data_IF_030300377920
#
_entry.id   IF_030300377920
#
_cell.length_a   1.000
_cell.length_b   1.000
_cell.length_c   1.000
_cell.angle_alpha   90.00
_cell.angle_beta   90.00
_cell.angle_gamma   90.00
#
_symmetry.space_group_name_H-M   'P 1'
#
loop_
_entity.id
_entity.type
_entity.pdbx_description
1 polymer ?
#
# COMPACT_ATOMS: atom_id res chain seq x y z
N UNK A 1 -70.70 14.81 -48.25
CA UNK A 1 -70.36 13.58 -48.19
C UNK A 1 -69.30 14.11 -47.16
N UNK A 2 -69.40 14.02 -45.63
CA UNK A 2 -68.29 14.24 -44.50
C UNK A 2 -68.01 12.92 -43.94
N UNK A 3 -66.84 12.14 -44.35
CA UNK A 3 -66.24 10.75 -43.59
C UNK A 3 -66.05 11.09 -42.39
N UNK A 4 -66.67 10.65 -41.44
CA UNK A 4 -66.81 10.08 -39.71
C UNK A 4 -65.39 9.78 -39.33
N UNK A 5 -64.42 10.60 -38.54
CA UNK A 5 -63.60 10.68 -38.07
C UNK A 5 -63.69 10.17 -36.45
N UNK A 6 -63.42 8.66 -36.30
CA UNK A 6 -62.91 7.89 -35.15
C UNK A 6 -62.48 7.84 -34.13
N UNK A 7 -61.96 8.68 -33.37
CA UNK A 7 -60.61 8.87 -32.12
C UNK A 7 -61.10 7.69 -31.36
N UNK A 8 -59.59 6.42 -31.57
CA UNK A 8 -59.55 5.51 -29.99
C UNK A 8 -59.62 6.66 -28.84
N UNK A 9 -60.30 6.09 -28.08
CA UNK A 9 -60.30 6.46 -26.36
C UNK A 9 -58.83 6.00 -25.67
N UNK A 10 -57.59 6.61 -25.29
CA UNK A 10 -56.83 6.10 -24.53
C UNK A 10 -56.86 5.26 -23.25
N UNK A 11 -56.79 4.73 -23.23
CA UNK A 11 -57.15 3.57 -21.82
C UNK A 11 -56.04 4.23 -21.28
N UNK A 12 -56.41 5.24 -19.62
CA UNK A 12 -55.00 5.26 -18.96
C UNK A 12 -54.70 4.08 -18.71
N UNK A 13 -53.71 3.79 -18.54
CA UNK A 13 -52.90 2.71 -17.84
C UNK A 13 -52.46 3.42 -16.12
N UNK A 14 -52.69 2.40 -15.05
CA UNK A 14 -52.08 2.77 -13.72
C UNK A 14 -50.78 3.18 -13.86
N UNK A 15 -50.18 4.28 -12.95
CA UNK A 15 -49.11 4.42 -12.80
C UNK A 15 -48.77 3.70 -11.37
N UNK A 16 -47.49 2.76 -11.63
CA UNK A 16 -46.70 1.94 -10.35
C UNK A 16 -46.68 3.62 -9.32
N UNK A 17 -47.36 3.05 -8.25
CA UNK A 17 -47.20 3.98 -6.92
C UNK A 17 -45.75 3.03 -6.46
N UNK A 18 -44.78 3.71 -6.22
CA UNK A 18 -43.26 3.76 -5.45
C UNK A 18 -43.81 4.32 -4.69
N UNK A 19 -44.35 2.98 -3.53
CA UNK A 19 -43.99 3.08 -2.41
C UNK A 19 -42.89 2.27 -1.94
N UNK A 20 -41.14 2.55 -1.79
CA UNK A 20 -40.31 2.56 -0.83
C UNK A 20 -39.86 3.61 -0.61
N UNK A 21 -40.11 3.93 1.23
CA UNK A 21 -39.20 4.85 1.70
C UNK A 21 -38.51 4.79 1.58
N UNK A 22 -36.81 4.95 0.60
CA UNK A 22 -35.69 5.19 1.26
C UNK A 22 -35.20 6.06 2.36
N UNK A 23 -35.06 5.54 3.24
CA UNK A 23 -34.99 6.70 4.20
C UNK A 23 -33.32 6.80 3.89
N UNK A 24 -33.59 8.00 3.76
CA UNK A 24 -32.20 8.97 3.28
C UNK A 24 -31.44 9.59 4.24
N UNK A 25 -31.53 8.51 5.81
CA UNK A 25 -31.30 9.17 6.63
C UNK A 25 -29.72 8.33 7.05
N UNK A 26 -29.22 7.13 6.39
CA UNK A 26 -28.38 6.68 7.31
C UNK A 26 -27.10 7.34 6.68
N UNK A 27 -26.50 8.33 7.63
CA UNK A 27 -25.50 8.82 7.48
C UNK A 27 -24.09 7.30 6.90
N UNK A 28 -24.05 7.30 5.95
CA UNK A 28 -22.64 6.06 5.57
C UNK A 28 -21.07 6.56 6.43
N UNK A 29 -21.49 6.94 7.28
CA UNK A 29 -20.29 6.86 7.92
C UNK A 29 -19.25 5.72 8.13
N UNK A 30 -17.86 6.45 7.69
CA UNK A 30 -16.76 5.33 7.52
C UNK A 30 -16.18 4.41 9.27
N UNK A 31 -16.43 3.24 9.37
CA UNK A 31 -15.41 2.56 10.11
C UNK A 31 -14.01 2.63 9.77
N UNK A 32 -13.42 3.18 10.62
CA UNK A 32 -11.80 3.12 10.94
C UNK A 32 -11.30 2.66 11.83
N UNK A 33 -10.15 1.59 10.86
CA UNK A 33 -9.10 1.10 11.05
C UNK A 33 -7.79 1.97 10.93
N UNK A 34 -6.89 1.38 12.20
CA UNK A 34 -5.49 2.04 11.61
C UNK A 34 -4.25 1.09 12.16
N UNK A 35 -2.82 1.26 11.74
CA UNK A 35 -1.84 0.65 12.15
C UNK A 35 -0.88 1.38 12.21
N UNK A 36 0.35 1.20 13.13
CA UNK A 36 1.73 1.66 12.60
C UNK A 36 2.33 0.53 12.60
N UNK A 37 3.68 0.82 11.46
CA UNK A 37 4.83 -0.35 10.95
C UNK A 37 5.88 0.30 11.15
N UNK A 38 7.05 0.05 11.79
CA UNK A 38 8.26 0.22 12.11
C UNK A 38 9.44 -1.18 11.17
N UNK A 39 9.92 -0.69 10.00
CA UNK A 39 10.62 -1.50 9.44
C UNK A 39 11.91 -1.13 8.84
N UNK A 40 13.10 -2.08 8.44
CA UNK A 40 14.51 -1.39 8.12
C UNK A 40 14.85 -2.55 6.52
N UNK A 41 15.72 -1.52 5.35
CA UNK A 41 16.27 -2.55 4.35
C UNK A 41 17.75 -2.26 4.81
N UNK A 42 18.13 -2.84 4.19
CA UNK A 42 19.79 -2.80 3.96
C UNK A 42 20.43 -3.01 2.73
N UNK A 43 21.17 -1.88 2.23
CA UNK A 43 21.85 -1.62 1.33
C UNK A 43 23.32 -1.70 1.27
N UNK A 44 23.76 -2.35 0.89
CA UNK A 44 25.30 -2.56 1.11
C UNK A 44 25.95 -1.66 -0.17
N UNK A 45 26.10 -0.32 0.24
CA UNK A 45 26.60 0.76 -0.13
C UNK A 45 26.65 1.50 0.69
N UNK A 46 27.33 3.11 0.35
CA UNK A 46 27.23 4.05 1.06
C UNK A 46 25.97 4.64 1.26
N UNK A 47 25.66 5.60 2.20
CA UNK A 47 24.36 6.58 2.11
C UNK A 47 23.96 7.45 0.59
N UNK A 48 25.25 7.82 0.00
CA UNK A 48 25.18 8.37 -1.03
C UNK A 48 24.42 7.57 -1.95
N UNK A 49 25.15 6.44 -2.57
CA UNK A 49 24.63 5.54 -3.37
C UNK A 49 23.21 5.02 -3.38
N UNK A 50 23.01 5.11 -2.15
CA UNK A 50 21.68 4.74 -1.81
C UNK A 50 20.81 5.72 -1.65
N UNK A 51 20.88 6.76 -1.51
CA UNK A 51 20.30 7.99 -2.08
C UNK A 51 19.58 8.22 -3.69
N UNK A 52 20.88 8.30 -4.00
CA UNK A 52 20.94 7.97 -5.81
C UNK A 52 19.71 7.07 -5.90
N UNK A 53 20.03 6.37 -5.55
CA UNK A 53 18.81 4.60 -5.93
C UNK A 53 17.55 5.33 -5.38
N UNK A 54 17.41 5.87 -4.60
CA UNK A 54 15.99 6.35 -4.11
C UNK A 54 15.38 7.49 -4.64
N UNK A 55 16.18 8.24 -5.25
CA UNK A 55 15.79 9.43 -6.19
C UNK A 55 15.64 9.04 -7.53
N UNK A 56 16.36 7.93 -7.86
CA UNK A 56 15.81 7.90 -9.13
C UNK A 56 14.25 6.60 -9.33
N UNK A 57 13.26 6.94 -8.69
CA UNK A 57 12.30 6.14 -8.44
C UNK A 57 11.38 5.37 -9.63
N UNK A 58 11.65 6.82 -10.65
CA UNK A 58 10.80 6.19 -11.77
C UNK A 58 11.34 5.21 -12.46
N UNK A 59 12.80 4.54 -12.10
CA UNK A 59 13.29 3.67 -12.66
C UNK A 59 12.91 2.28 -12.30
N UNK A 60 12.90 2.38 -10.72
CA UNK A 60 12.60 0.79 -10.04
C UNK A 60 10.86 0.94 -9.55
N UNK A 61 10.47 1.90 -8.62
CA UNK A 61 8.80 1.64 -8.12
C UNK A 61 7.98 0.81 -8.69
N UNK A 62 7.59 0.75 -10.06
CA UNK A 62 6.78 0.32 -10.73
C UNK A 62 7.26 -1.17 -10.55
N UNK A 63 8.01 -1.70 -11.21
CA UNK A 63 9.11 -3.00 -10.87
C UNK A 63 8.97 -3.65 -9.20
N UNK A 64 9.77 -2.76 -8.85
CA UNK A 64 9.24 -3.00 -6.80
C UNK A 64 7.80 -3.28 -6.54
N UNK A 65 6.71 -2.55 -7.37
CA UNK A 65 5.60 -2.75 -6.62
C UNK A 65 4.71 -4.17 -7.12
N UNK A 66 5.16 -4.87 -8.60
CA UNK A 66 5.05 -5.87 -8.63
C UNK A 66 4.54 -7.04 -7.65
N UNK A 67 3.69 -7.55 -7.62
CA UNK A 67 2.27 -7.85 -8.41
C UNK A 67 0.94 -7.00 -8.35
N UNK A 68 1.34 -6.19 -7.23
CA UNK A 68 0.67 -4.91 -7.25
C UNK A 68 0.38 -4.29 -8.79
N UNK A 69 -0.47 -3.37 -8.53
CA UNK A 69 -0.57 -2.19 -9.76
C UNK A 69 -0.22 -1.23 -10.07
N UNK A 70 0.95 -0.62 -10.29
CA UNK A 70 1.47 0.78 -10.19
C UNK A 70 1.53 1.72 -11.86
N UNK A 71 0.80 2.67 -11.56
CA UNK A 71 0.99 3.58 -12.63
C UNK A 71 1.37 5.03 -12.27
N UNK A 72 1.93 5.69 -12.97
CA UNK A 72 2.50 6.91 -12.73
C UNK A 72 1.49 7.72 -12.83
N UNK A 73 1.66 8.90 -11.97
CA UNK A 73 1.08 10.15 -11.91
C UNK A 73 1.52 11.25 -11.38
N UNK A 74 1.71 12.22 -12.76
CA UNK A 74 2.69 13.21 -12.83
C UNK A 74 4.26 13.08 -12.75
N UNK A 75 4.71 13.43 -11.69
CA UNK A 75 6.55 13.25 -11.57
C UNK A 75 7.01 12.69 -10.69
N UNK A 76 6.23 12.62 -9.35
CA UNK A 76 6.94 11.97 -8.46
C UNK A 76 5.50 11.04 -7.53
N UNK A 77 4.31 11.06 -8.08
CA UNK A 77 2.96 10.02 -7.93
C UNK A 77 2.81 8.82 -8.55
N UNK A 78 2.66 7.92 -7.80
CA UNK A 78 2.15 6.66 -8.42
C UNK A 78 0.43 6.45 -7.83
N UNK A 79 -0.37 5.87 -9.03
CA UNK A 79 -1.54 5.15 -8.33
C UNK A 79 -1.40 3.95 -8.33
N UNK A 80 -1.38 2.91 -7.04
CA UNK A 80 -1.29 2.02 -6.71
C UNK A 80 -2.21 0.70 -6.31
N UNK A 81 -2.76 0.16 -6.64
CA UNK A 81 -3.64 -1.00 -6.45
C UNK A 81 -3.07 -2.27 -6.28
N UNK A 82 -3.64 -2.28 -4.78
CA UNK A 82 -2.92 -3.55 -3.93
C UNK A 82 -3.79 -4.66 -3.70
N UNK A 83 -4.98 -5.28 -4.38
CA UNK A 83 -5.00 -6.13 -4.41
C UNK A 83 -6.77 -6.64 -3.68
N UNK A 84 -7.42 -7.39 -3.79
CA UNK A 84 -8.54 -7.87 -3.07
C UNK A 84 -8.36 -8.34 -1.87
N UNK A 85 -9.03 -7.30 -0.55
CA UNK A 85 -9.12 -7.83 0.63
C UNK A 85 -10.47 -7.78 1.09
N UNK A 86 -10.32 -8.83 2.54
CA UNK A 86 -12.33 -8.86 3.07
C UNK A 86 -12.56 -10.21 4.22
N UNK A 87 -13.28 -9.52 4.61
CA UNK A 87 -13.89 -10.86 5.27
C UNK A 87 -15.65 -10.79 5.09
N UNK A 88 -16.48 -11.95 6.07
CA UNK A 88 -17.69 -11.92 5.45
C UNK A 88 -18.57 -11.50 4.30
N UNK A 89 -17.95 -12.13 3.33
CA UNK A 89 -18.63 -11.98 2.20
C UNK A 89 -18.14 -10.49 1.44
N UNK A 90 -17.38 -9.57 2.34
CA UNK A 90 -17.22 -8.51 1.65
C UNK A 90 -15.77 -8.00 1.15
N UNK A 91 -15.38 -7.85 -0.02
CA UNK A 91 -14.58 -7.54 -0.87
C UNK A 91 -13.95 -6.20 -0.87
N UNK A 92 -12.86 -5.91 -0.84
CA UNK A 92 -12.51 -4.18 -1.62
C UNK A 92 -11.40 -4.04 -1.73
N UNK A 93 -11.09 -3.94 -3.23
CA UNK A 93 -9.70 -3.95 -3.54
C UNK A 93 -9.22 -2.14 -4.07
N UNK A 94 -8.26 -1.98 -2.79
CA UNK A 94 -7.69 -0.55 -2.69
C UNK A 94 -7.08 -0.31 -3.52
N UNK A 95 -7.12 0.77 -4.19
CA UNK A 95 -6.84 2.02 -5.26
C UNK A 95 -6.21 2.99 -4.61
N UNK A 96 -5.16 3.75 -4.22
CA UNK A 96 -4.41 4.33 -3.88
C UNK A 96 -3.60 5.18 -4.37
N UNK A 97 -3.34 6.46 -3.98
CA UNK A 97 -2.36 7.15 -4.60
C UNK A 97 -0.66 7.83 -3.67
N UNK A 98 -0.24 7.70 -4.16
CA UNK A 98 1.32 7.92 -3.07
C UNK A 98 1.90 8.98 -3.77
N UNK A 99 2.70 10.00 -3.45
CA UNK A 99 3.31 10.81 -3.51
C UNK A 99 4.53 10.53 -3.06
N UNK A 100 5.30 10.37 -3.79
CA UNK A 100 6.90 10.44 -3.33
C UNK A 100 8.05 11.83 -3.04
N UNK A 101 8.02 12.36 -1.83
CA UNK A 101 8.15 13.50 -2.26
C UNK A 101 9.96 13.61 -2.21
N UNK A 102 10.48 14.36 -2.56
CA UNK A 102 11.76 14.63 -2.90
C UNK A 102 12.39 14.85 -1.48
N UNK A 103 13.76 14.08 -1.25
CA UNK A 103 14.23 13.91 -0.11
C UNK A 103 14.38 15.82 0.59
N UNK A 104 14.25 15.63 1.75
CA UNK A 104 14.58 16.90 2.41
C UNK A 104 15.74 16.53 3.72
N UNK A 105 16.97 16.85 3.46
CA UNK A 105 17.84 16.67 4.60
C UNK A 105 17.87 15.29 4.74
N UNK A 106 18.24 14.43 3.43
CA UNK A 106 18.35 13.03 3.94
C UNK A 106 16.97 12.13 4.72
N UNK A 107 15.95 12.62 4.83
CA UNK A 107 14.79 12.13 5.01
C UNK A 107 13.71 11.79 3.79
N UNK A 108 12.89 10.45 3.21
CA UNK A 108 12.06 10.87 2.51
C UNK A 108 10.80 10.53 3.14
N UNK A 109 9.84 11.55 2.51
CA UNK A 109 8.23 11.07 2.79
C UNK A 109 7.32 10.93 1.64
N UNK A 110 6.32 9.78 2.22
CA UNK A 110 5.53 9.24 1.25
C UNK A 110 3.69 9.67 1.57
N UNK A 111 2.93 10.22 1.04
CA UNK A 111 1.71 10.22 1.29
C UNK A 111 0.62 10.51 0.23
N UNK A 112 -0.27 10.35 0.74
CA UNK A 112 -1.93 10.26 -0.44
C UNK A 112 -1.92 11.26 -0.70
N UNK A 113 -2.01 10.86 -2.07
CA UNK A 113 -2.88 11.97 -2.77
C UNK A 113 -4.06 11.34 -3.62
N UNK A 114 -4.51 12.40 -4.15
CA UNK A 114 -5.81 11.38 -5.01
C UNK A 114 -5.48 11.30 -6.12
N UNK A 115 -5.70 9.97 -6.83
CA UNK A 115 -6.00 9.63 -7.98
C UNK A 115 -6.64 10.14 -8.82
N UNK A 116 -6.07 11.06 -10.27
CA UNK A 116 -6.89 11.55 -10.91
C UNK A 116 -8.09 10.28 -11.88
N UNK A 117 -9.18 10.85 -11.84
CA UNK A 117 -10.33 10.76 -12.25
C UNK A 117 -11.02 9.29 -11.68
N UNK A 118 -10.75 9.18 -10.92
CA UNK A 118 -11.08 7.83 -9.78
C UNK A 118 -11.39 8.69 -8.33
N UNK A 119 -12.95 7.90 -7.75
CA UNK A 119 -13.54 7.93 -6.44
C UNK A 119 -13.30 6.88 -5.83
N UNK A 120 -13.23 6.27 -5.10
CA UNK A 120 -12.85 5.13 -3.99
C UNK A 120 -14.24 4.41 -3.75
N UNK A 121 -14.48 3.51 -3.71
CA UNK A 121 -15.81 3.16 -3.87
C UNK A 121 -16.22 2.60 -2.44
N UNK A 122 -16.82 3.68 -1.47
CA UNK A 122 -16.85 3.50 0.04
C UNK A 122 -15.64 2.73 0.83
N UNK A 123 -14.61 3.47 0.55
CA UNK A 123 -13.14 3.22 1.43
C UNK A 123 -12.21 4.73 1.18
N UNK A 124 -11.83 5.18 2.29
CA UNK A 124 -10.65 6.22 2.33
C UNK A 124 -9.23 5.78 2.97
N UNK A 125 -8.45 6.50 2.86
CA UNK A 125 -6.51 6.04 2.80
C UNK A 125 -5.95 7.13 3.66
N UNK A 126 -5.31 7.52 4.65
CA UNK A 126 -4.65 7.99 4.83
C UNK A 126 -3.37 7.55 5.33
N UNK A 127 -2.23 7.53 3.92
CA UNK A 127 -1.09 6.90 4.20
C UNK A 127 0.12 7.57 4.60
N UNK A 128 1.00 8.14 5.34
CA UNK A 128 2.27 8.36 5.82
C UNK A 128 3.24 7.36 6.26
N UNK A 129 4.26 7.77 5.44
CA UNK A 129 5.43 7.02 5.45
C UNK A 129 6.83 8.50 5.87
N UNK A 130 7.35 7.93 6.43
CA UNK A 130 8.54 8.76 6.72
C UNK A 130 10.22 7.53 6.43
N UNK A 131 11.33 7.93 5.97
CA UNK A 131 12.33 7.22 5.91
C UNK A 131 13.64 7.94 6.17
N UNK A 132 14.55 7.01 6.55
CA UNK A 132 16.09 7.54 7.02
C UNK A 132 17.05 6.66 6.55
N UNK A 133 18.09 7.22 5.90
CA UNK A 133 19.37 6.69 5.56
C UNK A 133 20.08 6.93 6.62
N UNK A 134 20.18 5.52 7.18
CA UNK A 134 21.78 5.41 8.07
C UNK A 134 22.75 4.73 8.03
N UNK A 135 24.13 5.46 7.42
CA UNK A 135 24.88 4.64 7.14
C UNK A 135 25.48 4.06 8.67
N UNK A 136 26.00 2.61 8.53
CA UNK A 136 26.57 2.13 9.12
C UNK A 136 28.01 0.95 8.74
N UNK A 137 28.88 0.61 9.58
CA UNK A 137 29.75 -0.64 9.55
C UNK A 137 28.78 -1.51 8.85
N UNK A 138 29.80 -2.45 7.98
CA UNK A 138 29.05 -3.72 7.61
C UNK A 138 29.45 -4.51 8.27
N UNK A 139 29.14 -5.40 8.86
CA UNK A 139 29.53 -6.73 9.74
C UNK A 139 29.11 -8.18 9.21
N UNK A 140 29.78 -8.73 8.54
CA UNK A 140 29.27 -9.92 8.27
C UNK A 140 29.49 -10.82 8.43
N UNK A 141 28.81 -12.56 8.16
CA UNK A 141 28.64 -13.25 9.32
C UNK A 141 29.98 -13.76 9.00
N UNK A 142 30.28 -15.02 9.74
CA UNK A 142 31.37 -15.83 9.62
C UNK A 142 31.43 -16.41 8.26
N UNK A 143 30.09 -16.80 8.14
CA UNK A 143 30.00 -17.66 6.74
C UNK A 143 30.13 -16.84 5.50
N UNK A 144 29.69 -15.40 5.57
CA UNK A 144 29.79 -14.55 4.73
C UNK A 144 31.26 -14.13 4.16
N UNK A 145 31.89 -14.01 5.45
CA UNK A 145 33.89 -13.10 5.78
C UNK A 145 34.44 -14.25 4.34
N UNK A 146 34.04 -15.99 5.07
CA UNK A 146 34.97 -17.03 4.69
C UNK A 146 34.25 -17.48 2.98
N UNK A 147 33.82 -16.59 2.58
CA UNK A 147 33.39 -16.71 1.11
C UNK A 147 34.14 -16.35 -0.15
N UNK A 148 35.05 -15.44 0.42
CA UNK A 148 36.30 -14.83 -0.22
C UNK A 148 35.70 -13.96 -1.59
N UNK A 149 34.21 -13.50 -1.16
CA UNK A 149 33.59 -12.18 -1.98
C UNK A 149 34.40 -11.07 -1.24
N UNK A 150 34.38 -9.94 -2.36
CA UNK A 150 34.73 -8.58 -1.87
C UNK A 150 33.31 -8.17 -0.99
N UNK A 151 33.93 -8.01 0.44
CA UNK A 151 32.51 -7.17 1.32
C UNK A 151 32.45 -5.23 1.50
N UNK A 152 31.18 -4.95 1.52
CA UNK A 152 31.50 -3.47 1.38
C UNK A 152 32.08 -3.45 3.21
N UNK A 153 33.20 -2.24 2.60
CA UNK A 153 33.24 -1.45 4.33
C UNK A 153 32.02 -0.82 5.06
N UNK A 154 31.02 -0.62 4.91
CA UNK A 154 29.88 0.49 5.21
C UNK A 154 28.75 0.01 4.16
N UNK A 155 27.46 -0.55 5.01
CA UNK A 155 26.30 -0.17 4.81
C UNK A 155 25.48 0.82 4.96
N UNK A 156 24.21 0.92 4.47
CA UNK A 156 23.01 2.24 4.69
C UNK A 156 22.03 1.34 5.32
N UNK A 157 21.76 1.54 6.74
CA UNK A 157 20.25 0.64 7.32
C UNK A 157 19.10 1.98 6.50
N UNK A 158 18.22 1.74 5.79
CA UNK A 158 17.30 2.56 5.43
C UNK A 158 15.78 1.98 6.58
N UNK A 159 15.82 2.72 7.58
CA UNK A 159 14.65 2.99 8.87
C UNK A 159 13.73 3.69 8.30
N UNK A 160 12.74 3.39 8.43
CA UNK A 160 11.18 3.57 7.64
C UNK A 160 10.24 3.48 8.91
N UNK A 161 9.47 4.03 8.90
CA UNK A 161 7.73 4.03 9.96
C UNK A 161 6.69 4.14 8.52
N UNK A 162 5.70 3.96 9.05
CA UNK A 162 4.48 3.63 8.24
C UNK A 162 3.28 4.21 9.35
N UNK A 163 2.42 5.14 9.23
CA UNK A 163 1.22 5.37 9.46
C UNK A 163 0.13 5.08 8.43
N UNK A 164 -1.07 4.38 8.92
CA UNK A 164 -2.07 3.62 8.31
C UNK A 164 -3.31 3.80 8.53
N UNK A 165 -4.10 5.11 8.33
CA UNK A 165 -5.78 4.86 8.54
C UNK A 165 -6.42 4.63 7.09
N UNK A 166 -7.54 4.09 7.43
CA UNK A 166 -8.68 2.98 6.53
C UNK A 166 -9.45 3.40 7.03
N UNK A 167 -10.89 4.13 6.42
CA UNK A 167 -11.93 4.32 6.75
C UNK A 167 -12.84 3.07 5.57
N UNK A 168 -13.68 2.57 6.06
CA UNK A 168 -14.70 1.04 5.30
C UNK A 168 -16.14 1.69 5.64
N UNK A 169 -16.74 2.66 4.42
CA UNK A 169 -18.11 1.99 4.51
C UNK A 169 -18.83 0.81 3.69
N UNK A 170 -18.92 0.16 5.46
CA UNK A 170 -19.53 -1.00 5.42
C UNK A 170 -21.43 -1.03 4.95
N UNK A 171 -21.21 -2.14 3.87
CA UNK A 171 -23.02 -2.13 3.90
C UNK A 171 -23.65 -2.56 5.15
N UNK A 172 -24.89 -2.69 4.72
CA UNK A 172 -26.14 -3.03 5.95
C UNK A 172 -26.27 -4.46 6.64
N UNK A 173 -25.58 -5.56 5.86
CA UNK A 173 -25.53 -6.76 6.48
C UNK A 173 -24.25 -7.09 7.71
N UNK A 174 -23.20 -6.49 6.97
CA UNK A 174 -21.95 -6.01 7.81
C UNK A 174 -22.19 -4.93 9.02
N UNK A 175 -23.09 -3.91 9.01
CA UNK A 175 -23.27 -3.05 9.88
C UNK A 175 -24.44 -4.00 11.02
N UNK A 176 -24.67 -4.97 10.58
CA UNK A 176 -25.73 -5.75 11.43
C UNK A 176 -24.88 -6.52 12.67
N UNK A 177 -23.44 -6.98 12.30
CA UNK A 177 -22.15 -7.68 13.85
C UNK A 177 -22.42 -6.86 14.34
N UNK A 178 -21.84 -7.47 15.64
CA UNK A 178 -21.11 -6.67 16.91
C UNK A 178 -20.22 -5.67 16.07
N UNK A 179 -20.32 -4.37 16.89
CA UNK A 179 -19.16 -2.96 16.84
C UNK A 179 -17.75 -3.98 16.03
N UNK A 180 -17.52 -4.61 17.76
CA UNK A 180 -16.07 -5.14 18.56
C UNK A 180 -15.61 -6.40 17.42
N UNK A 181 -16.43 -7.38 16.63
CA UNK A 181 -16.41 -8.24 15.80
C UNK A 181 -15.72 -7.52 14.70
N UNK A 182 -16.39 -6.59 13.89
CA UNK A 182 -15.89 -5.79 13.36
C UNK A 182 -14.82 -4.87 13.04
N UNK A 183 -14.66 -4.26 14.24
CA UNK A 183 -13.21 -3.53 14.80
C UNK A 183 -11.92 -4.18 14.83
N UNK A 184 -12.15 -5.62 15.31
CA UNK A 184 -11.38 -6.63 15.40
C UNK A 184 -10.66 -7.19 14.40
N UNK A 185 -11.56 -7.64 13.38
CA UNK A 185 -11.74 -8.37 12.00
C UNK A 185 -10.61 -7.17 11.31
N UNK A 186 -11.03 -6.14 10.99
CA UNK A 186 -10.73 -5.03 10.43
C UNK A 186 -9.01 -4.87 10.74
N UNK A 187 -8.92 -4.38 12.12
CA UNK A 187 -7.90 -4.25 12.78
C UNK A 187 -6.23 -5.34 11.95
N UNK A 188 -6.91 -6.87 12.45
CA UNK A 188 -6.27 -7.75 12.43
C UNK A 188 -6.00 -7.48 10.23
N UNK A 189 -6.84 -7.67 9.84
CA UNK A 189 -6.71 -7.58 8.28
C UNK A 189 -5.41 -6.54 7.61
N UNK A 190 -5.99 -5.35 8.40
CA UNK A 190 -5.39 -4.44 7.82
C UNK A 190 -4.00 -4.35 8.26
N UNK A 191 -3.53 -4.79 9.55
CA UNK A 191 -2.17 -5.29 10.03
C UNK A 191 -1.66 -6.46 9.26
N UNK A 192 -2.47 -7.03 8.97
CA UNK A 192 -1.80 -8.27 7.63
C UNK A 192 -1.42 -8.14 6.38
N UNK A 193 -2.49 -6.77 6.07
CA UNK A 193 -2.24 -5.98 4.78
C UNK A 193 -0.59 -5.37 4.91
N UNK A 194 -0.52 -4.73 5.88
CA UNK A 194 0.95 -3.47 5.89
C UNK A 194 1.78 -4.81 5.91
N UNK A 195 1.98 -5.72 6.66
CA UNK A 195 3.14 -7.03 6.82
C UNK A 195 3.90 -7.09 5.47
N UNK A 196 2.35 -7.76 5.02
CA UNK A 196 2.64 -8.89 3.42
C UNK A 196 2.83 -7.68 2.50
N UNK A 197 2.49 -6.39 2.22
CA UNK A 197 2.70 -5.47 1.13
C UNK A 197 4.28 -4.94 1.38
N UNK A 198 4.27 -4.88 2.84
CA UNK A 198 6.11 -4.01 3.27
C UNK A 198 7.30 -5.04 3.19
N UNK A 199 6.89 -6.22 3.73
CA UNK A 199 8.11 -7.51 3.52
C UNK A 199 8.22 -7.52 1.99
N UNK A 200 7.36 -7.48 1.01
CA UNK A 200 7.21 -7.74 -0.30
C UNK A 200 7.86 -6.42 -0.71
N UNK A 201 7.44 -5.74 -0.55
CA UNK A 201 8.07 -4.16 -0.92
C UNK A 201 10.23 -4.10 -0.37
N UNK A 202 9.83 -4.50 0.36
CA UNK A 202 11.50 -4.32 1.46
C UNK A 202 12.11 -5.41 0.65
N UNK A 203 11.78 -6.42 0.61
CA UNK A 203 12.45 -7.28 -0.53
C UNK A 203 12.99 -7.22 -1.68
N UNK A 204 12.32 -6.67 -2.43
CA UNK A 204 11.88 -6.51 -3.87
C UNK A 204 12.84 -5.50 -4.18
N UNK A 205 12.51 -3.96 -3.25
CA UNK A 205 13.61 -3.28 -3.55
C UNK A 205 15.11 -3.08 -3.02
N UNK A 206 15.57 -3.83 -2.25
CA UNK A 206 16.63 -4.44 -1.76
C UNK A 206 17.52 -5.37 -3.05
N UNK A 207 16.55 -6.13 -3.52
CA UNK A 207 16.92 -6.97 -4.61
C UNK A 207 17.09 -6.49 -5.92
N UNK A 208 16.36 -5.37 -6.11
CA UNK A 208 16.49 -4.51 -7.72
C UNK A 208 17.60 -3.85 -6.99
N UNK A 209 17.90 -2.91 -5.77
CA UNK A 209 18.93 -2.30 -6.01
C UNK A 209 20.62 -3.07 -6.10
N UNK A 210 20.34 -4.11 -5.37
CA UNK A 210 21.66 -4.89 -5.05
C UNK A 210 22.24 -5.48 -6.57
N UNK A 211 20.75 -5.64 -7.47
CA UNK A 211 21.17 -6.15 -9.00
C UNK A 211 21.49 -4.71 -9.91
N UNK A 212 21.27 -3.74 -9.29
CA UNK A 212 21.89 -2.75 -10.32
C UNK A 212 23.33 -2.31 -9.88
N UNK A 213 23.85 -2.93 -8.66
CA UNK A 213 24.95 -2.63 -7.95
C UNK A 213 26.15 -4.25 -8.15
N UNK A 214 25.19 -5.10 -9.18
CA UNK A 214 26.25 -6.20 -10.18
C UNK A 214 25.82 -7.69 -9.47
N UNK A 215 26.16 -8.66 -10.08
CA UNK A 215 26.14 -9.72 -9.49
C UNK A 215 26.87 -10.35 -8.34
N UNK A 216 27.82 -10.05 -7.69
CA UNK A 216 28.24 -10.33 -6.93
C UNK A 216 27.71 -9.55 -5.79
N UNK A 217 27.20 -8.68 -5.94
CA UNK A 217 26.39 -7.78 -4.80
C UNK A 217 25.07 -8.73 -4.46
N UNK A 218 24.38 -8.57 -5.25
CA UNK A 218 23.01 -9.97 -5.63
C UNK A 218 23.01 -10.71 -4.70
N UNK A 219 24.14 -11.46 -5.19
CA UNK A 219 25.00 -12.82 -4.32
C UNK A 219 24.84 -12.67 -2.84
N UNK A 220 25.80 -12.02 -2.65
CA UNK A 220 26.00 -11.60 -1.19
C UNK A 220 24.57 -10.99 -0.37
N UNK A 221 23.65 -10.04 -0.86
CA UNK A 221 22.40 -10.12 -0.22
C UNK A 221 21.73 -11.33 -0.44
N UNK A 222 21.46 -11.73 -1.28
CA UNK A 222 20.31 -13.08 -1.15
C UNK A 222 20.88 -14.18 -0.20
N UNK A 223 22.51 -14.13 -0.28
CA UNK A 223 23.06 -14.80 0.53
C UNK A 223 22.46 -14.57 2.83
N UNK A 224 22.94 -13.10 2.25
CA UNK A 224 22.30 -12.74 3.84
C UNK A 224 20.79 -12.70 4.48
N UNK A 225 20.17 -12.72 2.88
CA UNK A 225 19.15 -12.94 3.78
C UNK A 225 18.17 -13.48 3.83
N UNK A 226 18.98 -15.21 3.15
CA UNK A 226 18.60 -16.34 3.63
C UNK A 226 19.00 -16.75 4.76
N UNK A 227 19.92 -16.15 5.66
CA UNK A 227 20.53 -16.09 6.76
C UNK A 227 19.74 -15.52 8.06
N UNK A 228 19.44 -14.31 7.39
CA UNK A 228 18.62 -13.82 8.57
C UNK A 228 16.94 -14.01 8.67
N UNK A 229 16.69 -15.10 8.11
CA UNK A 229 15.54 -15.57 7.45
C UNK A 229 14.17 -14.28 6.90
N UNK A 230 14.98 -13.36 6.41
CA UNK A 230 14.16 -11.60 6.01
C UNK A 230 13.72 -10.75 7.29
N UNK A 231 14.48 -11.10 8.18
CA UNK A 231 13.64 -10.63 9.54
C UNK A 231 14.93 -9.51 9.49
N UNK A 232 15.12 -8.20 8.87
CA UNK A 232 15.27 -7.23 9.23
C UNK A 232 15.48 -6.75 10.47
N UNK A 233 16.63 -6.37 11.31
CA UNK A 233 16.46 -6.20 12.90
C UNK A 233 15.43 -5.17 13.17
N UNK A 234 14.72 -4.72 13.12
CA UNK A 234 14.28 -3.56 13.10
C UNK A 234 12.41 -3.99 12.83
N UNK A 235 11.88 -4.71 12.67
CA UNK A 235 10.52 -5.19 12.08
C UNK A 235 9.72 -5.29 13.97
N UNK A 236 8.99 -3.71 14.08
CA UNK A 236 7.93 -3.85 15.08
C UNK A 236 6.27 -3.31 14.54
N UNK A 237 5.45 -4.31 14.67
CA UNK A 237 4.46 -3.88 14.19
C UNK A 237 3.73 -4.00 15.66
N UNK A 238 3.47 -2.51 15.96
CA UNK A 238 2.60 -2.16 17.17
C UNK A 238 1.17 -1.67 16.60
N UNK A 239 -0.08 -2.41 17.14
CA UNK A 239 -1.39 -2.18 16.96
C UNK A 239 -1.19 -0.72 17.94
N UNK A 240 -1.90 -0.18 17.06
CA UNK A 240 -2.08 1.60 17.63
C UNK A 240 -3.05 1.42 18.67
N UNK A 241 -2.65 2.29 20.23
CA UNK A 241 -3.01 2.17 21.04
C UNK A 241 -4.16 2.83 20.74
#
# INVERSE_FOLDING_TARGET
MQPLTHEPIMTAMPTPTNADGIDASVTNEPTWFQTHFIGCMEMFADAKTAAEYFDAHQGWFIRCAHPMKAKPIGANGYALTIGKFGSFGYQVEPKIGLHLLPQDEGVYRIETIPVPNYTPPGYEVDFKAVQTLVEIPFEPSEELAADGSTLPSKMTRVEWQLDLKVGVCFPQFIKKLPEAVIQKTGDRILAQIVKLVSNRLTYKVQEDFHTSQGEATLKLFKKHWQQTKGRGVCEQVSPAL
#
